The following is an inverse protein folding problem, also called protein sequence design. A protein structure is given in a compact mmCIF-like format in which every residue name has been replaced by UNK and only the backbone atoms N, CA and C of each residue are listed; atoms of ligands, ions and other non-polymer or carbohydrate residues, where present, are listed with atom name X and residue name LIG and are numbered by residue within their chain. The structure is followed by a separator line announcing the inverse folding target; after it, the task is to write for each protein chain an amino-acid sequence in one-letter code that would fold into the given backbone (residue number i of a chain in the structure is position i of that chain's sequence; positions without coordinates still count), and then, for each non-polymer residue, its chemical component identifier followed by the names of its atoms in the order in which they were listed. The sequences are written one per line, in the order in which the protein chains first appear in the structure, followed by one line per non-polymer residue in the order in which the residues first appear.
data_IF_136443648554
#
_entry.id   IF_136443648554
#
_cell.length_a   1.000
_cell.length_b   1.000
_cell.length_c   1.000
_cell.angle_alpha   90.00
_cell.angle_beta   90.00
_cell.angle_gamma   90.00
#
_symmetry.space_group_name_H-M   'P 1'
#
loop_
_entity.id
_entity.type
_entity.pdbx_description
1 polymer ?
#
# COMPACT_ATOMS: atom_id res chain seq x y z
N UNK A 1 46.05 2.65 -6.36
CA UNK A 1 47.22 3.83 -6.46
C UNK A 1 48.28 3.28 -4.71
N UNK A 2 49.34 3.34 -5.52
CA UNK A 2 50.15 2.81 -4.44
C UNK A 2 50.80 4.09 -3.67
N UNK A 3 50.70 4.18 -2.39
CA UNK A 3 51.24 5.74 -1.31
C UNK A 3 52.62 5.74 -1.58
N UNK A 4 53.46 6.87 -2.11
CA UNK A 4 54.52 6.94 -1.91
C UNK A 4 55.10 7.18 -1.04
N UNK A 5 56.62 6.19 -0.85
CA UNK A 5 57.45 6.13 0.50
C UNK A 5 57.52 7.27 1.41
N UNK A 6 57.33 6.87 2.83
CA UNK A 6 58.03 8.14 3.76
C UNK A 6 58.83 8.51 3.15
N UNK A 7 59.17 10.01 3.19
CA UNK A 7 60.48 10.59 3.02
C UNK A 7 61.44 10.86 4.46
N UNK A 8 62.41 9.91 4.45
CA UNK A 8 63.33 9.63 5.63
C UNK A 8 64.42 10.60 4.96
N UNK A 9 64.44 11.56 5.81
CA UNK A 9 65.68 12.86 5.95
C UNK A 9 66.82 12.15 5.98
N UNK A 10 67.28 12.69 5.54
CA UNK A 10 69.02 12.22 4.74
C UNK A 10 69.93 12.00 6.36
N UNK A 11 70.01 10.76 6.92
CA UNK A 11 71.10 10.45 8.08
C UNK A 11 70.36 9.70 9.01
N UNK A 12 69.25 9.05 8.90
CA UNK A 12 68.60 8.38 10.02
C UNK A 12 68.88 6.97 9.67
N UNK A 13 69.84 5.90 10.55
CA UNK A 13 69.12 4.68 10.09
C UNK A 13 67.66 4.07 10.13
N UNK A 14 67.24 3.55 9.08
CA UNK A 14 65.99 3.04 8.91
C UNK A 14 65.68 2.39 10.10
N UNK A 15 64.61 2.90 11.13
CA UNK A 15 64.10 2.54 12.35
C UNK A 15 62.48 1.54 11.48
N UNK A 16 63.32 0.17 11.45
CA UNK A 16 62.27 -0.60 10.95
C UNK A 16 61.36 -0.81 11.90
N UNK A 17 61.26 -0.86 13.48
CA UNK A 17 60.19 -0.29 14.18
C UNK A 17 59.37 0.40 13.84
N UNK A 18 59.82 1.45 13.75
CA UNK A 18 58.38 2.88 13.18
C UNK A 18 57.81 2.52 11.86
N UNK A 19 58.70 1.80 10.93
CA UNK A 19 57.90 1.29 9.82
C UNK A 19 57.00 0.75 9.73
N UNK A 20 57.36 -0.32 10.06
CA UNK A 20 56.22 -1.49 10.42
C UNK A 20 55.10 -0.84 11.47
N UNK A 21 54.88 -0.53 12.71
CA UNK A 21 54.15 0.45 13.31
C UNK A 21 53.25 1.51 12.69
N UNK A 22 53.95 2.07 11.81
CA UNK A 22 53.14 2.96 11.02
C UNK A 22 52.52 2.55 10.23
N UNK A 23 53.09 1.35 9.00
CA UNK A 23 52.06 0.47 8.34
C UNK A 23 51.15 -0.49 8.97
N UNK A 24 51.29 -0.62 9.74
CA UNK A 24 50.37 -1.78 10.66
C UNK A 24 49.22 -0.70 11.14
N UNK A 25 49.56 0.67 11.52
CA UNK A 25 48.39 1.38 11.62
C UNK A 25 47.42 1.74 10.65
N UNK A 26 48.02 1.78 9.48
CA UNK A 26 47.74 2.17 8.06
C UNK A 26 46.52 1.06 7.51
N UNK A 27 47.25 -0.35 7.65
CA UNK A 27 46.29 -1.45 7.57
C UNK A 27 44.99 -1.72 8.45
N UNK A 28 44.91 -1.45 9.63
CA UNK A 28 44.36 -1.46 10.83
C UNK A 28 43.10 -0.60 10.51
N UNK A 29 43.41 0.79 9.43
CA UNK A 29 42.41 1.71 9.66
C UNK A 29 41.24 1.71 8.34
N UNK A 30 41.93 0.29 7.11
CA UNK A 30 41.96 0.92 5.67
C UNK A 30 39.97 0.59 5.81
N UNK A 31 39.58 1.39 5.33
CA UNK A 31 38.05 1.32 5.20
C UNK A 31 37.41 0.24 4.22
N UNK A 32 38.01 0.28 3.46
CA UNK A 32 38.46 -1.06 2.14
C UNK A 32 38.81 -2.31 2.79
N UNK A 33 38.78 -2.24 4.07
CA UNK A 33 38.74 -3.69 4.55
C UNK A 33 37.63 -4.43 4.93
N UNK A 34 37.15 -5.84 4.71
CA UNK A 34 36.31 -6.39 4.88
C UNK A 34 35.48 -5.66 6.23
N UNK A 35 34.24 -6.10 6.25
CA UNK A 35 33.14 -6.78 5.63
C UNK A 35 32.62 -5.92 4.86
N UNK A 36 32.34 -6.28 3.46
CA UNK A 36 31.53 -4.89 2.32
C UNK A 36 30.00 -5.85 3.14
N UNK A 37 29.52 -4.28 2.35
CA UNK A 37 28.05 -4.48 2.64
C UNK A 37 27.35 -5.38 1.66
N UNK A 38 26.15 -6.24 2.34
CA UNK A 38 25.55 -7.57 1.10
C UNK A 38 23.55 -6.83 0.99
N UNK A 39 23.35 -7.08 -0.16
CA UNK A 39 22.42 -6.40 -0.66
C UNK A 39 21.45 -7.36 -0.46
N UNK A 40 20.26 -7.50 0.03
CA UNK A 40 19.25 -8.66 0.20
C UNK A 40 18.21 -8.00 -0.69
N UNK A 41 18.10 -9.02 -1.77
CA UNK A 41 16.78 -8.68 -2.75
C UNK A 41 15.57 -9.53 -2.08
N UNK A 42 14.39 -8.40 -2.34
CA UNK A 42 13.17 -9.41 -1.77
C UNK A 42 11.93 -9.29 -2.88
N UNK A 43 11.73 -10.27 -3.45
CA UNK A 43 10.69 -10.52 -3.81
C UNK A 43 9.37 -11.40 -3.66
N UNK A 44 8.91 -11.03 -2.60
CA UNK A 44 8.21 -12.32 -2.12
C UNK A 44 6.18 -11.14 -2.02
N UNK A 45 5.79 -11.78 -3.33
CA UNK A 45 4.74 -11.08 -4.00
C UNK A 45 3.64 -11.54 -2.39
N UNK A 46 3.40 -12.67 -1.80
CA UNK A 46 2.49 -12.86 -1.21
C UNK A 46 2.07 -14.44 -1.45
N UNK A 47 0.71 -14.84 -0.93
CA UNK A 47 0.38 -16.11 -1.39
C UNK A 47 -0.97 -16.42 -2.28
N UNK A 48 -1.10 -15.43 -2.93
CA UNK A 48 -2.77 -15.22 -3.52
C UNK A 48 -3.71 -15.55 -2.84
N UNK A 49 -4.10 -14.49 -1.96
CA UNK A 49 -5.23 -14.73 -1.23
C UNK A 49 -6.25 -14.19 -1.85
N UNK A 50 -7.50 -14.94 -1.89
CA UNK A 50 -8.63 -14.17 -2.91
C UNK A 50 -8.93 -13.06 -1.44
N UNK A 51 -9.30 -12.11 -1.72
CA UNK A 51 -10.07 -11.03 -1.23
C UNK A 51 -11.53 -12.36 -0.46
N UNK A 52 -12.11 -11.90 0.54
CA UNK A 52 -13.24 -13.07 0.92
C UNK A 52 -14.38 -12.27 0.33
N UNK A 53 -15.51 -12.52 0.37
CA UNK A 53 -16.69 -12.29 0.05
C UNK A 53 -16.72 -10.54 -0.13
N UNK A 54 -17.22 -9.76 -0.89
CA UNK A 54 -17.59 -8.46 -1.24
C UNK A 54 -18.72 -8.00 -0.75
N UNK A 55 -19.28 -7.55 -0.33
CA UNK A 55 -20.80 -6.59 -0.49
C UNK A 55 -21.12 -6.37 -1.63
N UNK A 56 -22.25 -6.84 -2.75
CA UNK A 56 -22.94 -7.14 -3.31
C UNK A 56 -23.08 -5.07 -3.32
N UNK A 57 -23.05 -4.60 -4.79
CA UNK A 57 -23.49 -3.01 -5.30
C UNK A 57 -24.60 -2.78 -4.55
N UNK A 58 -25.57 -3.74 -4.60
CA UNK A 58 -27.23 -3.49 -4.57
C UNK A 58 -27.25 -3.67 -2.82
N UNK A 59 -26.50 -3.65 -1.99
CA UNK A 59 -26.48 -4.09 -0.84
C UNK A 59 -27.04 -2.57 0.21
N UNK A 60 -27.25 -1.70 -0.50
CA UNK A 60 -27.76 -0.41 -0.12
C UNK A 60 -28.88 0.41 -0.52
N UNK A 61 -29.63 -0.25 -1.74
CA UNK A 61 -30.50 0.55 -2.67
C UNK A 61 -31.74 0.13 -2.34
N UNK A 62 -31.42 -1.06 -1.35
CA UNK A 62 -33.74 -1.80 -1.31
C UNK A 62 -33.95 -0.80 -0.25
N UNK A 63 -33.39 -0.23 0.28
CA UNK A 63 -34.32 0.52 1.91
C UNK A 63 -35.52 1.70 0.97
N UNK A 64 -35.36 2.25 -0.33
CA UNK A 64 -36.50 2.64 -0.99
C UNK A 64 -37.66 2.63 -0.35
N UNK A 65 -38.54 3.64 -0.02
CA UNK A 65 -39.71 3.09 0.15
C UNK A 65 -40.22 2.67 -0.87
N UNK A 66 -41.37 1.75 -1.30
CA UNK A 66 -42.23 1.80 -2.36
C UNK A 66 -43.15 2.43 -2.91
N UNK A 67 -43.17 3.80 -2.98
CA UNK A 67 -43.94 4.77 -3.11
C UNK A 67 -44.46 5.17 -5.05
N UNK A 68 -45.42 4.90 -5.22
CA UNK A 68 -45.66 5.00 -6.92
C UNK A 68 -46.39 5.72 -7.77
N UNK A 69 -46.70 7.08 -6.84
CA UNK A 69 -47.76 7.77 -6.54
C UNK A 69 -47.53 8.64 -7.96
N UNK A 70 -46.19 8.32 -8.48
CA UNK A 70 -45.88 9.07 -9.87
C UNK A 70 -46.48 8.52 -11.02
N UNK A 71 -46.98 7.26 -10.96
CA UNK A 71 -47.83 6.15 -12.13
C UNK A 71 -48.66 6.97 -12.66
N UNK A 72 -49.57 7.83 -11.91
CA UNK A 72 -51.14 8.43 -12.20
C UNK A 72 -50.36 9.58 -13.37
N UNK A 73 -49.15 10.02 -13.54
CA UNK A 73 -48.67 11.17 -14.13
C UNK A 73 -48.59 10.87 -15.49
N UNK A 74 -47.82 9.16 -15.67
CA UNK A 74 -47.66 8.56 -16.71
C UNK A 74 -48.56 8.42 -17.63
N UNK A 75 -49.69 8.86 -17.83
CA UNK A 75 -50.98 8.78 -18.83
C UNK A 75 -51.13 7.37 -18.65
N UNK A 76 -52.51 7.10 -19.75
CA UNK A 76 -53.37 6.25 -19.68
C UNK A 76 -52.96 4.74 -20.10
N UNK A 77 -51.77 4.55 -20.59
CA UNK A 77 -50.96 3.62 -20.94
C UNK A 77 -50.42 3.07 -19.52
N UNK A 78 -50.48 3.69 -17.88
CA UNK A 78 -49.96 3.26 -17.09
C UNK A 78 -51.15 2.98 -15.84
N UNK A 79 -52.46 3.37 -16.08
CA UNK A 79 -53.63 3.36 -15.63
C UNK A 79 -53.86 2.21 -14.44
N UNK A 80 -54.16 0.84 -15.44
CA UNK A 80 -53.55 -0.51 -14.33
C UNK A 80 -52.62 -0.06 -13.16
N UNK A 81 -51.62 0.24 -13.75
CA UNK A 81 -50.50 0.17 -12.66
C UNK A 81 -50.44 0.84 -11.65
N UNK A 82 -50.90 2.06 -11.72
CA UNK A 82 -51.64 3.56 -10.85
C UNK A 82 -52.49 2.88 -10.22
N UNK A 83 -53.34 1.66 -10.48
CA UNK A 83 -54.49 1.67 -9.73
C UNK A 83 -54.12 0.13 -8.89
N UNK A 84 -53.31 -0.19 -9.15
CA UNK A 84 -52.79 -1.29 -8.89
C UNK A 84 -52.08 -1.15 -7.42
N UNK A 85 -50.61 0.09 -7.60
CA UNK A 85 -49.47 0.95 -6.66
C UNK A 85 -49.76 1.99 -6.66
N UNK A 86 -51.06 2.59 -6.96
CA UNK A 86 -50.86 4.23 -6.43
C UNK A 86 -51.72 3.74 -4.58
N UNK A 87 -51.83 4.88 -4.28
CA UNK A 87 -52.54 5.45 -2.94
C UNK A 87 -53.90 4.21 -3.35
N UNK A 88 -53.93 3.32 -2.05
CA UNK A 88 -54.84 2.53 -2.21
C UNK A 88 -56.05 3.60 -1.49
N UNK A 89 -57.16 3.47 -1.74
CA UNK A 89 -58.45 3.91 -0.99
C UNK A 89 -57.93 3.45 0.33
N UNK A 90 -57.43 3.69 1.26
CA UNK A 90 -57.60 3.30 2.33
C UNK A 90 -59.37 3.81 3.00
N UNK A 91 -59.77 2.60 2.81
CA UNK A 91 -61.76 2.18 2.92
C UNK A 91 -61.47 2.44 4.34
N UNK A 92 -61.50 3.40 4.92
CA UNK A 92 -61.61 3.62 6.39
C UNK A 92 -62.92 3.27 6.90
N UNK A 93 -63.10 1.51 7.07
CA UNK A 93 -64.59 1.17 7.68
C UNK A 93 -65.26 1.81 8.21
N UNK A 94 -66.02 2.59 7.54
CA UNK A 94 -67.27 3.31 8.27
C UNK A 94 -67.93 2.25 9.36
N UNK A 95 -67.29 2.84 11.21
CA UNK A 95 -67.25 2.21 12.16
C UNK A 95 -69.37 2.92 12.57
N UNK A 96 -70.12 2.13 11.72
CA UNK A 96 -71.62 1.46 12.44
C UNK A 96 -71.85 1.26 13.48
#
# INVERSE_FOLDING_TARGET
SIDPPPILGVGQEPNVGVFIDEHKRRADGDLNAPPFDDLRNYAYEGGGSTAGSLSSLASGTDDGTHEYDYLGAWGPRFDKLADMYGPGEEIEPDDE
#
